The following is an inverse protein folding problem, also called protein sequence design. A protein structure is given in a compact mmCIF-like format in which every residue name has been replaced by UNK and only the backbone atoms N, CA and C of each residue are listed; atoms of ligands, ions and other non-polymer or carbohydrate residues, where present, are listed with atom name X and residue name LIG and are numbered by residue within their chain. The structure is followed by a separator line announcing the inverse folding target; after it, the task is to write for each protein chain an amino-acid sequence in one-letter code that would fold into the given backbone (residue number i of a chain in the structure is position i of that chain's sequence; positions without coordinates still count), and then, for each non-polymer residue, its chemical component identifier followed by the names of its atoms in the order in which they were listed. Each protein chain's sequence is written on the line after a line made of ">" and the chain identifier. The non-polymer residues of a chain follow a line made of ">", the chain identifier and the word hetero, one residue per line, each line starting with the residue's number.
data_IF_222794606625
#
_entry.id   IF_222794606625
#
_cell.length_a   1.000
_cell.length_b   1.000
_cell.length_c   1.000
_cell.angle_alpha   90.00
_cell.angle_beta   90.00
_cell.angle_gamma   90.00
#
_symmetry.space_group_name_H-M   'P 1'
#
loop_
_entity.id
_entity.type
_entity.pdbx_description
1 polymer ?
#
# COMPACT_ATOMS: atom_id res chain seq x y z
N UNK A 1 34.48 58.71 -33.54
CA UNK A 1 35.67 58.07 -34.28
C UNK A 1 34.91 56.58 -34.26
N UNK A 2 35.56 55.78 -35.74
CA UNK A 2 35.09 54.94 -36.58
C UNK A 2 35.17 53.15 -35.60
N UNK A 3 33.76 52.77 -36.38
CA UNK A 3 33.64 51.51 -36.71
C UNK A 3 33.72 50.79 -37.74
N UNK A 4 34.33 49.45 -37.33
CA UNK A 4 34.01 48.46 -38.45
C UNK A 4 33.39 47.13 -37.74
N UNK A 5 31.92 46.93 -37.92
CA UNK A 5 31.54 45.95 -39.10
C UNK A 5 32.25 45.22 -40.12
N UNK A 6 32.19 43.84 -39.25
CA UNK A 6 32.41 42.43 -39.72
C UNK A 6 31.20 41.91 -38.50
N UNK A 7 30.15 40.36 -39.21
CA UNK A 7 30.26 40.18 -40.27
C UNK A 7 28.68 39.39 -39.60
N UNK A 8 27.94 38.82 -40.26
CA UNK A 8 26.48 37.67 -39.80
C UNK A 8 28.04 36.22 -40.10
N UNK A 9 27.60 35.44 -39.22
CA UNK A 9 27.95 33.66 -39.63
C UNK A 9 26.07 32.97 -39.06
N UNK A 10 25.79 32.27 -39.65
CA UNK A 10 24.86 31.46 -39.28
C UNK A 10 24.88 30.78 -38.26
N UNK A 11 24.03 30.14 -37.65
CA UNK A 11 24.22 29.28 -36.63
C UNK A 11 23.02 28.08 -37.78
N UNK A 12 23.65 26.69 -37.74
CA UNK A 12 23.37 25.73 -36.42
C UNK A 12 24.07 24.78 -36.23
N UNK A 13 24.64 23.97 -35.13
CA UNK A 13 24.51 22.92 -34.59
C UNK A 13 24.09 22.86 -33.09
N UNK A 14 22.80 22.36 -33.52
CA UNK A 14 21.51 21.65 -32.86
C UNK A 14 21.70 20.15 -32.98
N UNK A 15 22.86 19.67 -33.08
CA UNK A 15 22.75 18.67 -33.29
C UNK A 15 22.13 17.57 -32.21
N UNK A 16 20.95 17.94 -31.37
CA UNK A 16 20.31 16.90 -30.96
C UNK A 16 21.16 15.67 -30.64
N UNK A 17 21.66 15.01 -29.58
CA UNK A 17 21.52 14.11 -29.67
C UNK A 17 20.84 13.07 -29.12
N UNK A 18 20.10 12.54 -30.82
CA UNK A 18 18.76 11.70 -31.00
C UNK A 18 19.44 10.79 -31.21
N UNK A 19 19.94 10.01 -29.71
CA UNK A 19 20.36 8.63 -29.26
C UNK A 19 19.26 8.04 -30.25
N UNK A 20 19.60 6.37 -30.00
CA UNK A 20 17.96 5.75 -30.16
C UNK A 20 17.36 5.80 -29.32
N UNK A 21 15.83 5.77 -29.68
CA UNK A 21 14.59 5.76 -28.52
C UNK A 21 15.52 5.00 -27.36
N UNK A 22 15.30 5.32 -26.42
CA UNK A 22 15.85 4.57 -25.02
C UNK A 22 14.49 3.16 -24.88
N UNK A 23 15.39 2.04 -25.22
CA UNK A 23 14.64 1.02 -25.44
C UNK A 23 13.62 0.51 -24.10
N UNK A 24 12.25 1.04 -24.09
CA UNK A 24 11.63 -0.16 -22.71
C UNK A 24 11.72 -1.63 -22.71
N UNK A 25 12.52 -1.64 -21.28
CA UNK A 25 12.84 -3.14 -21.02
C UNK A 25 11.39 -3.88 -20.48
N UNK A 26 10.32 -2.90 -20.23
CA UNK A 26 9.65 -3.85 -19.52
C UNK A 26 8.05 -2.86 -19.64
N UNK A 27 6.83 -3.32 -19.84
CA UNK A 27 5.60 -3.07 -19.95
C UNK A 27 4.63 -3.65 -19.53
N UNK A 28 3.19 -2.36 -18.90
CA UNK A 28 2.45 -3.65 -17.89
C UNK A 28 1.08 -2.77 -18.98
N UNK A 29 0.00 -3.18 -18.81
CA UNK A 29 -1.30 -3.02 -19.50
C UNK A 29 -2.25 -3.35 -18.74
N UNK A 30 -3.17 -2.39 -18.78
CA UNK A 30 -4.46 -2.67 -17.95
C UNK A 30 -5.53 -2.23 -18.67
N UNK A 31 -6.83 -2.86 -18.30
CA UNK A 31 -8.39 -2.56 -18.87
C UNK A 31 -9.13 -2.64 -17.78
N UNK A 32 -9.51 -1.37 -17.06
CA UNK A 32 -9.96 -0.79 -16.86
C UNK A 32 -11.52 -1.60 -15.93
N UNK A 33 -12.37 -1.84 -17.02
CA UNK A 33 -13.33 -2.17 -16.94
C UNK A 33 -13.51 -3.94 -16.44
N UNK A 34 -12.57 -4.40 -16.49
CA UNK A 34 -12.52 -5.92 -16.37
C UNK A 34 -11.35 -5.93 -15.16
N UNK A 35 -10.96 -5.02 -14.58
CA UNK A 35 -10.09 -5.21 -13.32
C UNK A 35 -8.41 -6.20 -14.23
N UNK A 36 -8.26 -6.54 -15.35
CA UNK A 36 -7.80 -7.10 -15.66
C UNK A 36 -6.15 -6.32 -15.86
N UNK A 37 -5.06 -7.12 -16.02
CA UNK A 37 -4.07 -6.45 -16.06
C UNK A 37 -2.72 -7.53 -17.20
N UNK A 38 -1.99 -7.04 -17.58
CA UNK A 38 -0.57 -7.79 -18.35
C UNK A 38 0.26 -7.37 -18.47
N UNK A 39 1.49 -7.46 -18.23
CA UNK A 39 2.75 -7.31 -18.18
C UNK A 39 3.92 -7.73 -19.25
N UNK A 40 5.06 -7.22 -19.44
CA UNK A 40 6.44 -8.04 -20.07
C UNK A 40 7.43 -7.61 -20.37
N UNK A 41 8.50 -8.13 -20.27
CA UNK A 41 9.62 -7.77 -20.14
C UNK A 41 10.46 -8.70 -21.02
N UNK A 42 11.77 -7.45 -21.40
CA UNK A 42 12.51 -7.59 -22.56
C UNK A 42 12.79 -9.42 -22.87
N UNK A 43 12.74 -9.61 -23.44
CA UNK A 43 13.38 -11.08 -24.11
C UNK A 43 13.83 -11.01 -25.99
N UNK A 44 15.50 -11.12 -25.92
CA UNK A 44 15.50 -11.11 -27.20
C UNK A 44 14.04 -10.81 -28.60
N UNK A 45 14.03 -9.73 -28.85
CA UNK A 45 13.45 -9.05 -30.07
C UNK A 45 12.22 -9.26 -29.93
N UNK A 46 11.54 -8.87 -28.30
CA UNK A 46 10.19 -9.10 -28.16
C UNK A 46 9.92 -7.30 -28.06
N UNK A 47 8.63 -7.33 -28.68
CA UNK A 47 7.72 -5.79 -28.36
C UNK A 47 6.95 -5.87 -27.06
N UNK A 48 7.67 -5.30 -26.19
CA UNK A 48 7.45 -5.36 -24.59
C UNK A 48 6.00 -4.64 -24.50
N UNK A 49 5.53 -3.57 -25.33
CA UNK A 49 4.48 -2.76 -25.12
C UNK A 49 2.87 -4.02 -26.15
N UNK A 50 3.65 -4.47 -26.80
CA UNK A 50 1.75 -5.60 -27.71
C UNK A 50 2.51 -6.92 -26.92
N UNK A 51 3.43 -7.40 -26.34
CA UNK A 51 3.21 -8.52 -25.15
C UNK A 51 2.19 -8.46 -23.94
N UNK A 52 2.79 -6.98 -23.71
CA UNK A 52 1.96 -6.66 -22.40
C UNK A 52 0.43 -6.50 -22.57
N UNK A 53 0.19 -6.06 -23.97
CA UNK A 53 -1.43 -5.81 -24.17
C UNK A 53 -2.25 -7.55 -24.45
N UNK A 54 -1.41 -8.27 -25.20
CA UNK A 54 -1.87 -9.34 -25.73
C UNK A 54 -1.79 -10.41 -24.45
N UNK A 55 -1.15 -10.20 -23.13
CA UNK A 55 -1.38 -10.93 -22.13
C UNK A 55 -2.51 -9.94 -21.44
N UNK A 56 -2.68 -8.61 -21.05
CA UNK A 56 -4.19 -8.54 -20.87
C UNK A 56 -5.28 -8.60 -21.38
N UNK A 57 -5.29 -8.78 -22.55
CA UNK A 57 -6.44 -9.29 -23.50
C UNK A 57 -6.30 -10.93 -23.14
N UNK A 58 -5.97 -11.46 -22.64
CA UNK A 58 -5.79 -13.19 -22.67
C UNK A 58 -6.57 -13.36 -21.57
N UNK A 59 -5.85 -12.28 -20.59
CA UNK A 59 -6.63 -12.39 -19.01
C UNK A 59 -8.08 -11.66 -19.06
N UNK A 60 -8.76 -11.22 -20.14
CA UNK A 60 -10.12 -11.20 -20.00
C UNK A 60 -10.25 -9.24 -20.45
N UNK A 61 -9.61 -8.93 -20.17
CA UNK A 61 -9.16 -7.18 -20.48
C UNK A 61 -9.68 -6.95 -22.22
N UNK A 62 -10.72 -5.82 -22.50
CA UNK A 62 -11.50 -5.69 -23.60
C UNK A 62 -10.93 -4.52 -24.19
N UNK A 63 -10.65 -3.23 -23.12
CA UNK A 63 -10.07 -2.09 -23.72
C UNK A 63 -8.54 -1.81 -22.72
N UNK A 64 -8.00 -3.02 -23.15
CA UNK A 64 -6.32 -3.02 -22.75
C UNK A 64 -5.56 -1.91 -23.18
N UNK A 65 -4.82 -1.36 -22.86
CA UNK A 65 -4.39 0.08 -22.89
C UNK A 65 -2.20 0.13 -21.91
N UNK A 66 -1.44 0.34 -22.50
CA UNK A 66 -0.47 0.49 -21.75
C UNK A 66 -0.42 1.51 -20.88
N UNK A 67 0.22 1.52 -19.52
CA UNK A 67 -0.07 2.16 -18.44
C UNK A 67 1.18 2.58 -18.06
N UNK A 68 2.34 2.01 -17.96
CA UNK A 68 3.73 1.80 -17.47
C UNK A 68 4.56 1.18 -18.77
N UNK A 69 5.58 2.18 -19.26
CA UNK A 69 6.89 1.41 -20.06
C UNK A 69 7.99 2.34 -19.50
N UNK A 70 8.91 1.49 -19.05
CA UNK A 70 10.03 1.34 -18.20
C UNK A 70 11.47 0.67 -19.21
N UNK A 71 12.44 1.04 -18.99
CA UNK A 71 13.79 0.81 -19.10
C UNK A 71 14.38 -0.41 -18.09
N UNK A 72 15.19 -0.51 -17.65
CA UNK A 72 15.77 -1.34 -17.04
C UNK A 72 15.05 -0.93 -15.68
N UNK A 73 15.66 -2.29 -13.89
CA UNK A 73 15.35 -2.71 -13.34
C UNK A 73 13.80 -3.19 -12.59
N UNK A 74 13.54 -2.96 -11.29
CA UNK A 74 12.63 -4.29 -11.16
C UNK A 74 11.04 -3.19 -11.24
N UNK A 75 10.12 -3.93 -11.48
CA UNK A 75 8.65 -3.50 -11.55
C UNK A 75 7.36 -4.03 -10.53
N UNK A 76 6.58 -3.93 -10.02
CA UNK A 76 5.63 -4.17 -9.24
C UNK A 76 4.19 -4.01 -9.83
N UNK A 77 3.34 -5.09 -9.30
CA UNK A 77 1.95 -4.89 -9.46
C UNK A 77 1.20 -5.13 -8.50
N UNK A 78 0.44 -4.32 -7.77
CA UNK A 78 -0.58 -4.30 -6.41
C UNK A 78 -1.85 -4.69 -7.22
N UNK A 79 -2.95 -4.82 -6.09
CA UNK A 79 -4.12 -5.05 -6.62
C UNK A 79 -4.59 -4.47 -5.02
N UNK A 80 -6.20 -4.02 -5.39
CA UNK A 80 -6.85 -3.80 -4.02
C UNK A 80 -7.56 -5.16 -3.38
N UNK A 81 -7.27 -5.17 -2.32
CA UNK A 81 -8.50 -6.32 -1.46
C UNK A 81 -10.27 -6.01 -2.04
N UNK A 82 -10.65 -6.97 -1.83
CA UNK A 82 -11.54 -6.64 -1.77
C UNK A 82 -12.37 -6.22 -1.17
N UNK A 83 -13.54 -5.54 -0.71
CA UNK A 83 -14.36 -5.14 -2.11
C UNK A 83 -14.18 -3.75 -2.92
N UNK A 84 -13.42 -3.12 -2.22
CA UNK A 84 -12.38 -2.51 -3.45
C UNK A 84 -11.90 -2.86 -4.76
N UNK A 85 -11.83 -2.43 -5.97
CA UNK A 85 -11.13 -2.95 -7.41
C UNK A 85 -10.40 -1.86 -8.34
N UNK A 86 -9.26 -2.19 -8.11
CA UNK A 86 -7.93 -1.34 -8.27
C UNK A 86 -6.90 -2.15 -8.73
N UNK A 87 -5.53 -1.36 -8.77
CA UNK A 87 -4.13 -1.75 -9.39
C UNK A 87 -3.40 -0.34 -8.87
N UNK A 88 -2.48 -1.03 -8.60
CA UNK A 88 -1.30 0.10 -8.61
C UNK A 88 0.23 -0.39 -9.57
N UNK A 89 1.07 0.21 -9.92
CA UNK A 89 1.91 -0.41 -10.79
C UNK A 89 2.63 -0.01 -10.54
N UNK A 90 4.67 -0.34 -10.30
CA UNK A 90 5.92 0.84 -10.55
C UNK A 90 6.62 -0.17 -11.15
N UNK A 91 7.46 0.60 -11.51
CA UNK A 91 8.46 0.09 -12.94
C UNK A 91 9.56 0.51 -12.65
N UNK A 92 11.01 0.51 -13.18
CA UNK A 92 11.98 0.84 -13.46
C UNK A 92 12.54 0.83 -12.05
N UNK A 93 12.47 0.59 -11.01
CA UNK A 93 13.33 1.06 -9.99
C UNK A 93 14.20 -0.28 -9.05
N UNK A 94 15.11 0.46 -8.48
CA UNK A 94 16.44 -0.04 -7.89
C UNK A 94 16.07 -1.21 -7.72
N UNK A 95 15.32 -1.73 -6.74
CA UNK A 95 15.33 -2.57 -5.62
C UNK A 95 13.75 -3.52 -5.87
N UNK A 96 13.84 -4.79 -5.31
CA UNK A 96 12.57 -5.15 -5.33
C UNK A 96 12.00 -4.88 -4.43
N UNK A 97 11.77 -4.14 -2.96
CA UNK A 97 11.20 -3.56 -1.91
C UNK A 97 11.07 -2.47 -2.30
N UNK A 98 11.31 -1.78 -3.14
CA UNK A 98 10.84 -0.16 -3.41
C UNK A 98 9.91 -0.36 -4.83
N UNK A 99 9.76 -1.54 -5.91
CA UNK A 99 8.79 -1.86 -6.39
C UNK A 99 7.82 -2.13 -6.26
N UNK A 100 7.89 -3.17 -4.83
CA UNK A 100 6.72 -3.55 -4.18
C UNK A 100 6.12 -2.20 -3.13
N UNK A 101 7.13 -1.43 -2.80
CA UNK A 101 5.86 -0.15 -1.92
C UNK A 101 5.73 0.34 -2.80
N UNK A 102 6.28 0.83 -4.33
CA UNK A 102 5.62 2.45 -4.91
C UNK A 102 4.35 1.24 -5.52
N UNK A 103 4.06 -0.01 -5.75
CA UNK A 103 3.12 -0.21 -6.29
C UNK A 103 1.87 -0.80 -5.46
N UNK A 104 2.33 -0.84 -4.08
CA UNK A 104 1.27 -0.77 -3.08
C UNK A 104 0.57 0.57 -3.04
N UNK A 105 1.38 1.24 -2.42
CA UNK A 105 1.18 3.01 -2.14
C UNK A 105 0.00 3.75 -3.42
N UNK A 106 0.59 3.43 -4.86
CA UNK A 106 -0.24 3.99 -5.56
C UNK A 106 -2.06 3.04 -5.91
N UNK A 107 -1.79 1.78 -5.39
CA UNK A 107 -2.90 1.75 -5.15
C UNK A 107 -3.71 1.74 -4.15
N UNK A 108 -3.23 1.60 -3.11
CA UNK A 108 -3.63 2.41 -1.56
C UNK A 108 -4.15 3.76 -1.46
N UNK A 109 -3.34 3.99 -2.39
CA UNK A 109 -3.80 6.23 -2.86
C UNK A 109 -4.97 6.05 -3.50
N UNK A 110 -5.16 5.04 -5.00
CA UNK A 110 -6.02 5.06 -5.87
C UNK A 110 -7.50 4.49 -4.89
N UNK A 111 -7.36 3.43 -4.87
CA UNK A 111 -8.49 3.31 -4.07
C UNK A 111 -9.11 3.11 -2.70
N UNK A 112 -7.95 3.82 -2.28
CA UNK A 112 -8.49 4.00 -0.29
C UNK A 112 -9.00 2.62 0.44
N UNK A 113 -7.87 1.67 0.06
CA UNK A 113 -7.96 -0.01 0.35
C UNK A 113 -7.11 -0.59 0.62
N UNK A 114 -6.88 -1.76 1.46
CA UNK A 114 -5.34 -2.38 1.33
C UNK A 114 -5.36 -3.39 -0.01
N UNK A 115 -3.83 -2.92 -0.09
CA UNK A 115 -3.28 -3.65 -0.90
C UNK A 115 -2.63 -4.58 -1.24
N UNK A 116 -2.54 -5.33 -2.12
CA UNK A 116 -1.58 -6.94 -2.06
C UNK A 116 -0.55 -7.12 -3.35
N UNK A 117 0.32 -7.18 -2.94
CA UNK A 117 1.47 -7.43 -4.34
C UNK A 117 1.12 -8.71 -5.26
N UNK A 118 0.69 -8.15 -6.28
CA UNK A 118 0.68 -9.44 -7.32
C UNK A 118 1.13 -10.22 -7.81
N UNK A 119 2.42 -9.41 -8.26
CA UNK A 119 3.76 -9.99 -8.73
C UNK A 119 4.69 -8.88 -8.67
N UNK A 120 6.04 -9.21 -8.80
CA UNK A 120 7.23 -8.49 -8.42
C UNK A 120 8.02 -9.31 -9.70
N UNK A 121 8.80 -8.02 -10.57
CA UNK A 121 9.52 -8.70 -12.00
C UNK A 121 10.58 -7.85 -12.48
N UNK A 122 11.49 -8.45 -12.89
CA UNK A 122 12.66 -7.64 -13.28
C UNK A 122 12.80 -7.64 -15.01
N UNK A 123 13.73 -6.65 -15.36
CA UNK A 123 13.77 -6.25 -16.95
C UNK A 123 13.50 -7.13 -17.90
N UNK A 124 14.30 -8.85 -17.21
CA UNK A 124 14.30 -9.50 -18.36
C UNK A 124 13.26 -10.76 -18.41
N UNK A 125 12.43 -10.35 -17.16
CA UNK A 125 11.10 -11.37 -16.88
C UNK A 125 11.28 -12.56 -15.42
N UNK A 126 12.28 -12.51 -15.37
CA UNK A 126 12.64 -13.14 -13.65
C UNK A 126 11.51 -12.09 -13.11
N UNK A 127 10.80 -13.30 -12.25
CA UNK A 127 9.36 -13.54 -11.35
C UNK A 127 9.90 -13.51 -9.49
N UNK A 128 10.03 -12.81 -8.84
CA UNK A 128 10.03 -13.08 -7.50
C UNK A 128 9.01 -13.98 -7.10
N UNK A 129 9.46 -15.38 -6.25
CA UNK A 129 8.51 -16.57 -5.77
C UNK A 129 7.52 -15.62 -5.33
N UNK A 130 6.12 -16.28 -5.91
CA UNK A 130 4.81 -15.75 -4.79
C UNK A 130 4.74 -15.96 -3.25
N UNK A 131 5.53 -16.87 -3.02
CA UNK A 131 5.68 -17.28 -1.15
C UNK A 131 6.55 -16.23 -0.49
N UNK A 132 7.71 -15.46 -1.50
CA UNK A 132 8.57 -14.38 -0.90
C UNK A 132 7.78 -13.09 -1.31
N UNK A 133 6.29 -13.12 -1.99
CA UNK A 133 5.92 -11.59 -2.25
C UNK A 133 5.03 -11.44 -1.26
N UNK A 134 4.54 -12.45 -0.95
CA UNK A 134 3.25 -12.67 0.18
C UNK A 134 4.21 -12.50 1.31
N UNK A 135 5.34 -13.05 1.83
CA UNK A 135 5.81 -12.33 2.92
C UNK A 135 6.32 -11.15 2.98
N UNK A 136 6.69 -10.86 2.19
CA UNK A 136 7.22 -9.53 1.92
C UNK A 136 6.03 -8.86 2.19
N UNK A 137 5.00 -9.07 2.08
CA UNK A 137 3.84 -7.56 2.40
C UNK A 137 3.78 -8.04 3.32
N UNK A 138 3.55 -8.96 4.19
CA UNK A 138 3.44 -9.27 5.38
C UNK A 138 4.28 -8.58 6.38
N UNK A 139 5.29 -8.62 5.94
CA UNK A 139 6.33 -7.86 6.80
C UNK A 139 6.60 -6.19 6.67
N UNK A 140 5.80 -5.80 5.59
CA UNK A 140 6.00 -4.48 5.12
C UNK A 140 4.69 -4.15 6.25
N UNK A 141 4.01 -4.34 6.03
CA UNK A 141 2.05 -4.21 6.64
C UNK A 141 2.77 -4.27 8.49
N UNK A 142 3.21 -5.39 8.54
CA UNK A 142 3.44 -5.33 9.75
C UNK A 142 4.33 -4.29 10.46
N UNK A 143 5.90 -4.15 10.00
CA UNK A 143 6.58 -3.14 10.70
C UNK A 143 5.93 -1.17 10.83
N UNK A 144 5.39 -1.41 8.99
CA UNK A 144 4.50 0.15 9.15
C UNK A 144 3.36 0.23 9.71
N UNK A 145 3.12 -0.57 10.29
CA UNK A 145 1.71 0.06 11.30
C UNK A 145 2.09 -0.60 12.91
N UNK A 146 3.17 -1.67 12.96
CA UNK A 146 4.68 -1.28 14.62
C UNK A 146 4.67 0.04 14.24
N UNK A 147 5.37 1.06 13.73
CA UNK A 147 5.76 2.30 13.80
C UNK A 147 4.57 3.35 13.77
N UNK A 148 3.49 2.85 13.25
CA UNK A 148 2.25 4.00 13.31
C UNK A 148 2.13 4.12 14.96
N UNK A 149 2.34 2.66 15.66
CA UNK A 149 1.86 2.52 16.80
C UNK A 149 3.11 2.81 17.98
N UNK A 150 4.18 3.32 17.44
CA UNK A 150 5.42 3.43 18.43
C UNK A 150 5.69 2.25 18.86
N UNK A 151 6.13 1.46 18.46
CA UNK A 151 6.60 0.41 18.99
C UNK A 151 8.16 0.46 18.18
N UNK A 152 9.21 -0.13 18.57
CA UNK A 152 10.71 0.31 18.59
C UNK A 152 10.97 -1.20 17.50
N UNK A 153 10.70 -0.82 15.96
CA UNK A 153 10.98 -1.01 15.06
C UNK A 153 12.07 0.18 13.54
N UNK A 154 13.72 -0.39 13.14
CA UNK A 154 14.40 -0.13 12.77
C UNK A 154 13.72 0.65 11.16
N UNK A 155 13.59 0.09 10.43
CA UNK A 155 12.69 0.25 9.19
C UNK A 155 11.96 0.11 8.75
N UNK A 156 11.24 0.58 8.10
CA UNK A 156 10.40 -0.14 7.33
C UNK A 156 10.22 -0.87 6.07
N UNK A 157 10.41 -2.35 5.73
CA UNK A 157 11.49 -3.67 5.24
C UNK A 157 10.14 -4.68 5.15
N UNK A 158 10.22 -5.30 4.03
CA UNK A 158 9.59 -6.66 3.66
C UNK A 158 10.65 -7.88 4.37
N UNK A 159 11.18 -7.40 5.39
CA UNK A 159 11.71 -8.70 5.64
C UNK A 159 11.74 -8.72 7.57
N UNK A 160 11.33 -9.51 8.16
CA UNK A 160 11.34 -9.18 9.70
C UNK A 160 12.71 -9.90 10.26
N UNK A 161 13.68 -8.87 10.79
CA UNK A 161 14.76 -9.16 11.84
C UNK A 161 14.36 -8.87 13.27
N UNK A 162 15.30 -8.97 14.39
CA UNK A 162 14.97 -9.35 15.55
C UNK A 162 13.95 -8.66 16.21
N UNK A 163 14.39 -7.33 15.94
CA UNK A 163 13.27 -6.51 16.27
C UNK A 163 12.22 -6.26 15.83
N UNK A 164 11.76 -6.65 14.94
CA UNK A 164 10.39 -6.65 14.35
C UNK A 164 9.80 -7.48 15.03
N UNK A 165 10.55 -9.13 14.90
CA UNK A 165 9.85 -9.82 15.54
C UNK A 165 9.48 -9.71 17.00
N UNK A 166 10.43 -8.96 17.85
CA UNK A 166 10.09 -8.72 19.41
C UNK A 166 9.33 -7.87 19.31
N UNK A 167 8.95 -6.70 18.89
CA UNK A 167 8.27 -5.41 18.33
C UNK A 167 6.63 -6.63 18.33
N UNK A 168 6.43 -7.47 17.27
CA UNK A 168 5.48 -8.06 17.12
C UNK A 168 5.31 -9.06 18.17
N UNK A 169 6.32 -10.03 18.51
CA UNK A 169 5.70 -10.57 19.97
C UNK A 169 5.04 -9.72 20.94
N UNK A 170 5.69 -8.47 21.49
CA UNK A 170 5.06 -7.51 22.09
C UNK A 170 3.69 -7.47 21.99
N UNK A 171 3.37 -6.44 20.48
CA UNK A 171 2.21 -6.38 20.21
C UNK A 171 1.46 -7.48 20.45
N UNK A 172 1.04 -8.69 19.80
CA UNK A 172 0.79 -10.02 20.02
C UNK A 172 0.40 -10.35 21.63
N UNK A 173 1.57 -9.87 22.78
CA UNK A 173 0.81 -10.14 24.08
C UNK A 173 0.02 -9.34 24.51
N UNK A 174 0.12 -7.78 23.53
CA UNK A 174 -1.16 -6.61 24.45
C UNK A 174 -2.40 -6.95 23.99
N UNK A 175 -2.74 -7.92 22.66
CA UNK A 175 -3.76 -8.28 21.55
C UNK A 175 -4.20 -9.67 22.19
N UNK A 176 -3.79 -10.12 23.53
CA UNK A 176 -4.16 -11.98 23.88
C UNK A 176 -3.60 -13.04 22.60
N UNK A 177 -2.54 -12.77 21.80
CA UNK A 177 -2.31 -13.56 20.78
C UNK A 177 -1.08 -14.33 21.15
N UNK A 178 -0.72 -15.71 20.63
CA UNK A 178 -0.10 -16.27 20.68
C UNK A 178 1.64 -15.13 20.63
N UNK A 179 2.89 -15.14 21.25
CA UNK A 179 3.84 -14.54 20.85
C UNK A 179 5.19 -15.10 20.33
N UNK A 180 4.25 -15.28 18.89
CA UNK A 180 5.21 -15.88 17.79
C UNK A 180 6.37 -15.25 16.88
N UNK A 181 5.94 -13.76 17.25
CA UNK A 181 6.72 -13.05 16.40
C UNK A 181 6.59 -12.86 15.03
N UNK A 182 5.58 -12.98 14.75
CA UNK A 182 5.06 -13.76 13.20
C UNK A 182 4.00 -12.72 12.95
N UNK A 183 3.81 -12.42 12.03
CA UNK A 183 2.40 -11.97 11.27
C UNK A 183 1.52 -12.89 10.62
N UNK A 184 1.32 -14.19 11.04
CA UNK A 184 0.29 -14.58 10.51
C UNK A 184 -1.20 -13.64 9.83
N UNK A 185 -2.28 -14.44 9.81
CA UNK A 185 -3.83 -13.80 9.24
C UNK A 185 -4.32 -13.42 10.59
N UNK A 186 -4.19 -13.66 11.69
CA UNK A 186 -4.77 -13.28 12.70
C UNK A 186 -4.02 -11.78 12.94
N UNK A 187 -3.14 -11.86 13.59
CA UNK A 187 -1.71 -11.08 13.80
C UNK A 187 -2.11 -9.53 12.73
N UNK A 188 -1.82 -10.10 11.40
CA UNK A 188 -2.04 -9.33 10.14
C UNK A 188 -3.46 -8.33 10.94
N UNK A 189 -4.88 -9.06 10.62
CA UNK A 189 -6.21 -8.58 11.41
C UNK A 189 -6.12 -7.83 12.33
N UNK A 190 -5.41 -7.74 13.34
CA UNK A 190 -5.28 -7.43 14.86
C UNK A 190 -3.77 -5.73 14.18
N UNK A 191 -3.58 -5.86 13.83
CA UNK A 191 -3.03 -4.91 13.36
C UNK A 191 -3.36 -4.05 12.77
N UNK A 192 -4.17 -4.22 11.82
CA UNK A 192 -5.18 -3.47 11.28
C UNK A 192 -5.81 -2.50 12.05
N UNK A 193 -6.84 -3.44 12.59
CA UNK A 193 -8.20 -3.35 13.67
C UNK A 193 -6.89 -2.04 14.62
N UNK A 194 -6.14 -2.23 14.88
CA UNK A 194 -4.98 -1.04 15.92
C UNK A 194 -5.11 0.40 15.21
N UNK A 195 -5.44 0.31 14.10
CA UNK A 195 -5.07 1.81 13.72
C UNK A 195 -6.46 2.25 12.35
N UNK A 196 -6.83 1.24 11.84
CA UNK A 196 -7.91 1.70 10.88
C UNK A 196 -6.84 1.31 9.69
N UNK A 197 -7.85 0.68 8.37
CA UNK A 197 -7.74 0.64 7.10
C UNK A 197 -7.27 1.83 6.73
N UNK A 198 -8.44 3.11 6.87
CA UNK A 198 -7.79 4.45 6.11
C UNK A 198 -6.69 5.27 7.06
N UNK A 199 -6.16 5.03 7.72
CA UNK A 199 -4.92 5.23 8.39
C UNK A 199 -3.94 4.74 7.98
N UNK A 200 -3.87 3.67 7.56
CA UNK A 200 -2.41 3.06 7.04
C UNK A 200 -2.73 3.32 5.72
N UNK A 201 -3.42 3.42 5.00
CA UNK A 201 -3.68 4.00 3.77
C UNK A 201 -3.12 5.06 2.67
N UNK A 202 -3.39 5.97 4.19
CA UNK A 202 -3.24 7.78 4.41
C UNK A 202 -1.69 7.53 4.30
N UNK A 203 -1.31 6.77 5.81
CA UNK A 203 0.23 6.95 6.25
C UNK A 203 1.33 6.50 5.57
N UNK A 204 1.22 4.63 5.63
CA UNK A 204 1.67 4.16 4.60
C UNK A 204 2.02 5.00 2.88
N UNK A 205 0.79 5.23 2.85
CA UNK A 205 0.67 5.55 0.81
C UNK A 205 1.11 7.11 0.82
N UNK A 206 0.99 8.14 1.30
CA UNK A 206 1.64 9.29 1.47
C UNK A 206 3.41 9.64 1.70
N UNK A 207 3.67 7.90 2.86
CA UNK A 207 4.77 8.18 2.89
C UNK A 207 5.81 7.88 1.55
N UNK A 208 5.25 6.61 1.25
CA UNK A 208 6.15 6.59 -0.04
C UNK A 208 6.09 7.62 -1.38
N UNK A 209 4.93 7.82 -1.56
CA UNK A 209 4.70 8.18 -2.63
C UNK A 209 4.92 9.87 -2.53
N UNK A 210 5.61 10.37 -1.44
CA UNK A 210 5.57 12.02 -0.97
C UNK A 210 7.30 12.51 -1.00
N UNK A 211 7.93 10.73 -0.48
CA UNK A 211 9.21 10.85 -0.40
C UNK A 211 9.58 10.41 -1.88
N UNK A 212 9.00 10.11 -3.02
CA UNK A 212 9.97 9.51 -3.85
C UNK A 212 8.46 10.80 -5.14
N UNK A 213 8.15 11.31 -4.37
CA UNK A 213 7.06 12.46 -5.55
C UNK A 213 8.32 12.91 -7.04
N UNK A 214 9.53 13.22 -7.29
CA UNK A 214 10.42 13.48 -8.25
C UNK A 214 10.54 12.57 -9.08
N UNK A 215 11.37 11.29 -8.38
CA UNK A 215 11.70 10.27 -9.20
C UNK A 215 10.42 8.94 -9.42
N UNK A 216 9.73 9.12 -9.18
CA UNK A 216 8.57 8.35 -9.40
C UNK A 216 7.66 9.02 -10.22
N UNK A 217 7.89 10.14 -11.00
CA UNK A 217 6.81 10.51 -12.07
C UNK A 217 6.95 9.88 -13.35
N UNK A 218 6.09 9.32 -13.28
CA UNK A 218 5.91 8.67 -14.73
C UNK A 218 6.28 7.14 -14.79
N UNK A 219 6.89 6.89 -13.21
CA UNK A 219 7.16 5.34 -12.77
C UNK A 219 6.21 4.74 -12.20
N UNK A 220 5.31 5.34 -11.65
CA UNK A 220 4.16 4.93 -10.94
C UNK A 220 2.68 5.11 -11.82
N UNK A 221 1.71 4.00 -11.36
CA UNK A 221 0.71 3.94 -12.41
C UNK A 221 -0.49 3.89 -11.04
N UNK A 222 -1.42 4.43 -10.80
CA UNK A 222 -2.52 4.08 -9.66
C UNK A 222 -4.14 4.20 -10.76
N UNK A 223 -4.67 2.96 -10.22
CA UNK A 223 -5.96 3.34 -10.60
C UNK A 223 -7.08 2.85 -9.97
N UNK A 224 -8.06 3.31 -9.39
CA UNK A 224 -9.25 2.56 -8.83
C UNK A 224 -10.79 2.35 -10.31
N UNK A 225 -11.08 1.18 -10.32
CA UNK A 225 -12.42 0.80 -10.58
C UNK A 225 -13.68 1.14 -9.78
N UNK A 226 -13.34 0.47 -8.13
CA UNK A 226 -14.12 0.93 -7.69
C UNK A 226 -13.58 1.22 -6.31
N UNK A 227 -13.19 2.17 -5.74
CA UNK A 227 -12.44 2.79 -4.40
C UNK A 227 -13.46 2.52 -2.89
N UNK A 228 -13.05 2.63 -1.94
CA UNK A 228 -13.56 2.60 -0.55
C UNK A 228 -13.54 4.23 -0.24
N UNK A 229 -14.90 4.40 -0.31
CA UNK A 229 -15.14 5.69 0.60
C UNK A 229 -13.97 6.03 1.48
N UNK A 230 -13.43 7.34 2.20
CA UNK A 230 -12.27 7.43 3.05
C UNK A 230 -13.68 7.45 4.37
N UNK A 231 -13.21 6.58 5.52
CA UNK A 231 -14.02 6.03 6.30
C UNK A 231 -13.23 6.46 7.52
N UNK A 232 -13.98 7.01 8.02
CA UNK A 232 -13.03 7.51 9.65
C UNK A 232 -13.11 5.50 10.60
N UNK A 233 -12.26 5.87 11.64
CA UNK A 233 -12.43 4.67 12.06
C UNK A 233 -13.57 4.22 12.63
N UNK A 234 -14.25 5.26 13.30
CA UNK A 234 -15.44 4.63 13.68
C UNK A 234 -16.51 3.99 12.63
N UNK A 235 -16.56 4.25 11.68
CA UNK A 235 -17.26 4.26 10.12
C UNK A 235 -16.84 2.81 9.83
N UNK A 236 -15.46 2.46 9.71
CA UNK A 236 -15.09 0.80 9.69
C UNK A 236 -16.06 -0.03 10.33
N UNK A 237 -15.76 0.55 11.75
CA UNK A 237 -16.20 -0.58 12.75
C UNK A 237 -17.90 -0.66 12.66
N UNK A 238 -18.85 0.05 12.57
CA UNK A 238 -20.13 0.36 11.83
C UNK A 238 -20.97 -0.61 11.02
N UNK A 239 -19.65 -0.67 10.10
CA UNK A 239 -19.77 -1.42 8.77
C UNK A 239 -19.35 -2.99 9.22
N UNK A 240 -19.14 -3.14 10.56
CA UNK A 240 -18.44 -4.73 10.39
C UNK A 240 -19.50 -5.52 10.83
N UNK A 241 -19.82 -7.00 10.89
CA UNK A 241 -20.39 -7.71 11.58
C UNK A 241 -20.47 -7.24 13.27
N UNK A 242 -21.29 -7.76 14.31
CA UNK A 242 -21.12 -7.43 15.50
C UNK A 242 -20.02 -8.04 16.16
N UNK A 243 -19.46 -9.47 15.76
CA UNK A 243 -18.58 -10.15 16.27
C UNK A 243 -16.93 -9.80 16.28
N UNK A 244 -17.00 -9.04 15.17
CA UNK A 244 -15.86 -8.51 14.28
C UNK A 244 -15.45 -7.35 14.94
N UNK A 245 -16.59 -6.65 14.76
CA UNK A 245 -16.90 -5.07 16.01
C UNK A 245 -16.14 -5.27 17.24
N UNK A 246 -16.94 -6.10 18.19
CA UNK A 246 -16.40 -6.04 19.38
C UNK A 246 -14.92 -6.62 19.36
N UNK A 247 -14.30 -7.39 18.40
CA UNK A 247 -13.01 -7.65 18.63
C UNK A 247 -12.19 -6.47 17.87
N UNK A 248 -12.45 -6.06 16.88
CA UNK A 248 -11.74 -5.01 16.49
C UNK A 248 -11.65 -3.70 17.20
N UNK A 249 -12.41 -3.51 17.85
CA UNK A 249 -12.28 -2.24 19.38
C UNK A 249 -11.94 -2.85 20.37
N UNK A 250 -11.94 -4.23 20.54
CA UNK A 250 -11.25 -4.40 21.97
C UNK A 250 -9.61 -4.55 21.65
N UNK A 251 -9.04 -5.18 20.26
CA UNK A 251 -8.00 -5.13 19.50
C UNK A 251 -7.47 -3.27 19.80
N UNK A 252 -8.24 -2.88 19.29
CA UNK A 252 -7.31 -0.75 19.69
C UNK A 252 -7.47 -0.47 20.70
N UNK A 253 -7.87 -0.67 21.63
CA UNK A 253 -7.82 -0.17 23.24
C UNK A 253 -6.87 -1.24 23.64
N UNK A 254 -6.18 -2.09 23.57
CA UNK A 254 -5.45 -3.21 23.60
C UNK A 254 -4.30 -3.07 23.64
N UNK A 255 -4.07 -2.67 22.41
CA UNK A 255 -2.90 -2.06 21.64
C UNK A 255 -2.23 -0.12 21.78
N UNK A 256 -3.41 0.25 22.97
CA UNK A 256 -2.88 1.44 23.74
C UNK A 256 -2.71 1.00 24.94
N UNK A 257 -2.45 -0.28 24.97
CA UNK A 257 -2.24 0.05 27.14
C UNK A 257 -3.50 -0.04 27.39
N UNK A 258 -4.83 -0.21 26.97
CA UNK A 258 -5.84 -0.67 27.91
C UNK A 258 -5.58 -2.02 28.53
N UNK A 259 -6.01 -2.33 29.64
CA UNK A 259 -6.69 -3.99 30.08
C UNK A 259 -8.03 -4.18 29.04
N UNK A 260 -8.83 -4.31 28.20
CA UNK A 260 -9.78 -4.84 27.19
C UNK A 260 -9.50 -6.12 26.97
N UNK A 261 -9.65 -6.90 27.64
CA UNK A 261 -9.50 -8.28 26.99
C UNK A 261 -10.23 -8.39 25.88
N UNK A 262 -10.18 -9.47 24.71
CA UNK A 262 -10.53 -9.57 23.54
C UNK A 262 -11.71 -10.75 23.50
N UNK A 263 -13.09 -10.96 23.07
CA UNK A 263 -13.49 -9.29 22.38
C UNK A 263 -13.85 -8.64 23.57
N UNK A 264 -14.41 -7.24 23.61
CA UNK A 264 -15.91 -6.48 24.21
C UNK A 264 -16.28 -7.57 24.64
N UNK A 265 -17.34 -7.10 25.59
CA UNK A 265 -18.61 -7.52 25.65
C UNK A 265 -19.56 -6.78 24.80
N UNK A 266 -19.57 -5.45 24.90
CA UNK A 266 -20.11 -4.58 24.16
C UNK A 266 -19.26 -3.36 23.37
N UNK A 267 -19.60 -3.15 21.93
CA UNK A 267 -18.73 -1.88 21.27
C UNK A 267 -20.05 -1.42 20.36
N UNK A 268 -20.71 -0.27 20.96
CA UNK A 268 -21.33 0.55 20.39
C UNK A 268 -21.64 2.20 20.34
N UNK A 269 -21.36 2.86 18.95
CA UNK A 269 -21.71 4.56 19.14
C UNK A 269 -23.17 4.60 20.55
N UNK A 270 -23.21 5.83 21.37
CA UNK A 270 -24.51 5.95 21.81
C UNK A 270 -25.42 6.31 20.80
N UNK A 271 -24.80 7.08 19.99
CA UNK A 271 -26.01 7.84 18.83
C UNK A 271 -25.30 7.34 17.45
N UNK A 272 -26.43 6.20 16.68
CA UNK A 272 -26.16 5.65 15.70
C UNK A 272 -25.69 6.77 14.78
N UNK A 273 -25.50 7.86 14.93
CA UNK A 273 -25.52 8.92 13.32
C UNK A 273 -23.50 9.23 14.50
N UNK A 274 -22.98 8.80 15.27
CA UNK A 274 -22.01 9.72 15.50
C UNK A 274 -20.96 8.53 15.80
N UNK A 275 -19.96 8.31 14.77
CA UNK A 275 -19.33 7.47 14.54
C UNK A 275 -17.73 7.77 15.62
N UNK A 276 -17.98 8.70 15.62
CA UNK A 276 -16.77 9.56 16.65
C UNK A 276 -16.89 9.25 18.20
N UNK A 277 -17.64 9.04 18.68
CA UNK A 277 -17.60 8.80 20.30
C UNK A 277 -18.69 6.95 20.17
N UNK A 278 -17.48 6.30 21.14
CA UNK A 278 -17.84 5.03 21.11
C UNK A 278 -18.48 4.51 22.37
N UNK A 279 -18.74 3.48 23.07
CA UNK A 279 -19.14 3.00 24.62
C UNK A 279 -18.81 1.24 24.28
N UNK A 280 -17.64 1.23 25.04
CA UNK A 280 -17.24 0.09 25.04
C UNK A 280 -17.01 -0.64 26.19
N UNK A 281 -17.73 -2.10 26.41
CA UNK A 281 -17.60 -2.60 27.65
C UNK A 281 -16.92 -3.89 27.32
N UNK A 282 -15.54 -3.77 28.78
CA UNK A 282 -15.01 -4.67 28.38
C UNK A 282 -15.01 -6.08 29.95
N UNK A 283 -13.86 -7.08 29.89
CA UNK A 283 -14.36 -7.60 31.57
C UNK A 283 -13.77 -6.84 32.41
N UNK A 284 -12.93 -6.04 32.31
CA UNK A 284 -12.14 -5.05 33.16
C UNK A 284 -12.83 -3.75 33.79
N UNK A 285 -13.80 -3.55 32.65
CA UNK A 285 -14.08 -2.26 32.81
C UNK A 285 -14.92 -1.57 31.34
N UNK A 286 -15.23 -0.20 31.90
CA UNK A 286 -15.99 0.64 30.57
C UNK A 286 -15.31 1.63 30.20
N UNK A 287 -15.21 1.26 28.59
CA UNK A 287 -14.26 2.79 28.11
C UNK A 287 -15.45 3.71 27.22
N UNK A 288 -15.42 4.70 27.22
CA UNK A 288 -15.24 6.17 26.04
C UNK A 288 -14.52 6.56 25.15
N UNK A 289 -14.43 5.90 24.35
CA UNK A 289 -13.68 6.24 23.12
C UNK A 289 -14.34 7.40 22.15
N UNK A 290 -13.34 8.09 22.00
CA UNK A 290 -13.68 9.63 20.90
C UNK A 290 -12.72 9.92 20.08
N UNK A 291 -12.76 9.52 18.52
CA UNK A 291 -12.00 9.02 17.72
C UNK A 291 -12.62 10.79 17.10
N UNK A 292 -11.38 11.51 16.04
CA UNK A 292 -11.29 12.90 15.83
C UNK A 292 -9.98 12.70 14.82
N UNK A 293 -10.14 13.56 13.54
CA UNK A 293 -9.07 13.80 12.95
C UNK A 293 -7.66 14.31 13.71
N UNK A 294 -7.44 14.44 14.84
CA UNK A 294 -6.77 14.69 15.40
C UNK A 294 -6.11 13.79 16.42
N UNK A 295 -6.66 12.82 16.78
CA UNK A 295 -6.44 11.21 17.19
C UNK A 295 -7.60 10.30 18.21
N UNK A 296 -7.10 10.15 19.43
CA UNK A 296 -7.84 9.32 19.86
C UNK A 296 -7.52 9.59 21.28
N UNK A 297 -8.77 9.64 21.63
CA UNK A 297 -9.15 10.35 23.49
C UNK A 297 -9.78 8.72 23.89
N UNK A 298 -9.24 7.83 25.29
CA UNK A 298 -9.61 7.08 25.70
C UNK A 298 -10.00 7.52 27.37
N UNK A 299 -11.20 7.17 27.57
CA UNK A 299 -11.57 7.51 28.96
C UNK A 299 -11.39 6.53 29.49
N UNK A 300 -11.67 5.60 31.04
CA UNK A 300 -12.00 4.80 31.22
C UNK A 300 -13.23 4.99 32.88
N UNK A 301 -14.16 4.32 32.62
CA UNK A 301 -14.90 5.24 32.93
C UNK A 301 -15.44 4.30 34.16
N UNK A 302 -14.64 3.44 34.66
CA UNK A 302 -14.74 2.29 35.76
C UNK A 302 -15.12 0.93 35.62
#
# INVERSE_FOLDING_TARGET
>A
MRVPAVLLVLLPVLAALSGPPARADTSVAYSPAENSYGWCAYTDGTDVERCALRQCQSYGGTACRTVVLCGEGMNAVALAQAPAVGIGVSCGVGNPFTARAVALAACMRATNANCWTDTIFDAIGNQTPQETVWAGDRAFFATGILQLRNFEVDDLTDTLDGQARAALSDFQAKVGLPQSGEPDNDTLGRLFWSVSVGTVTRELGSFFLDAYAGDLAGRAYGHAVSGNPPRQVGEEWLAMDEATRMKAVATFLAARGTACTLPARAAFPPFEEDADFWSVECAEGSYSLIIDEGGTTILNDG
#
